data_IF_449102457757
#
_entry.id   IF_449102457757
#
_cell.length_a   1.000
_cell.length_b   1.000
_cell.length_c   1.000
_cell.angle_alpha   90.00
_cell.angle_beta   90.00
_cell.angle_gamma   90.00
#
_symmetry.space_group_name_H-M   'P 1'
#
loop_
_entity.id
_entity.type
_entity.pdbx_description
1 polymer ?
#
# COMPACT_ATOMS: atom_id res chain seq x y z
N UNK A 1 -11.47 3.39 -9.30
CA UNK A 1 -10.61 2.63 -10.00
C UNK A 1 -10.12 1.38 -8.82
N UNK A 2 -9.67 1.58 -7.19
CA UNK A 2 -9.94 1.04 -5.97
C UNK A 2 -11.59 -0.50 -6.47
N UNK A 3 -12.47 0.44 -6.19
CA UNK A 3 -13.47 -0.48 -6.39
C UNK A 3 -13.68 -1.44 -7.58
N UNK A 4 -13.44 -0.56 -8.45
CA UNK A 4 -13.06 -1.59 -10.09
C UNK A 4 -12.54 -2.86 -10.23
N UNK A 5 -10.90 -2.28 -9.24
CA UNK A 5 -9.98 -3.51 -9.62
C UNK A 5 -10.14 -5.23 -8.99
N UNK A 6 -10.98 -4.41 -7.58
CA UNK A 6 -11.58 -5.32 -6.59
C UNK A 6 -12.61 -6.18 -6.29
N UNK A 7 -13.26 -6.38 -7.87
CA UNK A 7 -14.35 -6.61 -7.93
C UNK A 7 -14.02 -8.07 -9.66
N UNK A 8 -14.67 -9.09 -9.15
CA UNK A 8 -13.99 -10.01 -9.88
C UNK A 8 -14.60 -10.26 -11.63
N UNK A 9 -13.77 -9.57 -12.56
CA UNK A 9 -13.96 -9.70 -13.99
C UNK A 9 -14.88 -10.59 -14.65
N UNK A 10 -15.69 -10.54 -15.73
CA UNK A 10 -15.74 -12.12 -16.72
C UNK A 10 -14.38 -12.03 -17.60
N UNK A 11 -13.46 -13.03 -17.58
CA UNK A 11 -12.14 -12.68 -18.13
C UNK A 11 -10.83 -12.16 -18.12
N UNK A 12 -9.75 -12.60 -18.44
CA UNK A 12 -8.84 -11.73 -17.78
C UNK A 12 -8.25 -10.41 -18.15
N UNK A 13 -8.66 -9.87 -19.51
CA UNK A 13 -8.99 -8.88 -20.41
C UNK A 13 -9.03 -7.66 -19.13
N UNK A 14 -10.38 -7.52 -19.07
CA UNK A 14 -10.75 -6.42 -17.93
C UNK A 14 -10.19 -6.51 -16.14
N UNK A 15 -10.04 -7.56 -16.25
CA UNK A 15 -8.83 -7.49 -14.72
C UNK A 15 -7.53 -6.90 -15.05
N UNK A 16 -6.81 -7.14 -15.92
CA UNK A 16 -5.52 -6.73 -16.34
C UNK A 16 -5.89 -4.96 -15.93
N UNK A 17 -6.84 -4.82 -17.18
CA UNK A 17 -7.59 -3.22 -17.43
C UNK A 17 -7.17 -2.49 -16.24
N UNK A 18 -7.96 -3.06 -15.21
CA UNK A 18 -8.40 -2.16 -14.18
C UNK A 18 -6.69 -2.67 -12.78
N UNK A 19 -6.77 -3.15 -12.86
CA UNK A 19 -5.46 -4.08 -12.03
C UNK A 19 -4.40 -2.83 -12.43
N UNK A 20 -4.39 -2.55 -13.91
CA UNK A 20 -3.00 -1.91 -14.40
C UNK A 20 -3.32 -0.05 -14.47
N UNK A 21 -4.78 -0.03 -14.52
CA UNK A 21 -4.94 1.70 -13.94
C UNK A 21 -4.97 1.63 -12.04
N UNK A 22 -4.93 0.99 -11.64
CA UNK A 22 -4.96 0.79 -10.09
C UNK A 22 -3.33 0.69 -9.45
N UNK A 23 -3.03 -0.47 -10.25
CA UNK A 23 -0.89 -0.07 -9.73
C UNK A 23 -0.22 0.76 -10.65
N UNK A 24 -0.79 1.43 -11.87
CA UNK A 24 -0.18 2.98 -12.02
C UNK A 24 -0.60 3.98 -11.30
N UNK A 25 -1.67 4.13 -11.20
CA UNK A 25 -2.48 4.81 -9.71
C UNK A 25 -1.45 4.88 -8.51
N UNK A 26 -1.06 4.06 -7.89
CA UNK A 26 -0.63 3.34 -6.56
C UNK A 26 0.86 3.52 -6.74
N UNK A 27 1.65 3.26 -8.17
CA UNK A 27 2.82 4.03 -8.35
C UNK A 27 3.35 4.93 -8.26
N UNK A 28 2.26 6.01 -9.35
CA UNK A 28 2.64 6.98 -9.57
C UNK A 28 2.18 8.03 -8.05
N UNK A 29 1.37 7.32 -7.62
CA UNK A 29 0.78 8.12 -6.15
C UNK A 29 1.96 8.04 -5.42
N UNK A 30 2.78 7.08 -4.71
CA UNK A 30 3.84 6.31 -4.06
C UNK A 30 5.13 7.98 -4.44
N UNK A 31 5.26 7.80 -5.72
CA UNK A 31 6.69 8.68 -6.05
C UNK A 31 6.27 10.29 -6.26
N UNK A 32 4.80 10.62 -6.10
CA UNK A 32 4.39 11.83 -6.11
C UNK A 32 4.51 12.27 -4.74
N UNK A 33 4.60 11.08 -3.60
CA UNK A 33 4.60 11.27 -2.10
C UNK A 33 5.83 10.80 -1.81
N UNK A 34 6.61 10.47 -1.98
CA UNK A 34 8.29 10.24 -1.53
C UNK A 34 8.56 11.14 -1.18
N UNK A 35 9.88 11.14 -0.26
CA UNK A 35 10.49 12.21 0.74
C UNK A 35 11.15 13.46 0.17
N UNK A 36 10.90 14.36 -0.65
CA UNK A 36 11.74 15.38 -1.43
C UNK A 36 13.25 15.47 -1.20
N UNK A 37 13.44 15.26 0.13
CA UNK A 37 14.99 15.37 0.35
C UNK A 37 15.63 13.89 0.35
N UNK A 38 14.94 12.77 -0.33
CA UNK A 38 16.06 11.74 -0.60
C UNK A 38 16.62 12.39 -2.23
N UNK A 39 16.33 13.19 -2.95
CA UNK A 39 16.61 12.94 -4.31
C UNK A 39 17.11 14.60 -4.57
N UNK A 40 18.24 13.93 -4.98
CA UNK A 40 19.50 15.34 -4.54
C UNK A 40 19.37 16.22 -6.06
N UNK A 41 18.42 15.78 -7.27
CA UNK A 41 18.30 17.17 -8.22
C UNK A 41 16.55 16.85 -8.69
N UNK A 42 15.45 16.61 -7.81
CA UNK A 42 14.01 16.77 -8.40
C UNK A 42 14.24 16.24 -9.69
N UNK A 43 14.47 15.31 -10.67
CA UNK A 43 14.67 14.94 -11.65
C UNK A 43 14.72 13.57 -11.45
N UNK A 44 13.46 12.86 -12.12
CA UNK A 44 13.36 11.05 -11.84
C UNK A 44 14.50 10.61 -12.74
N UNK A 45 15.52 10.06 -11.74
CA UNK A 45 16.33 9.30 -12.58
C UNK A 45 15.90 8.23 -13.81
N UNK A 46 16.59 7.52 -14.42
CA UNK A 46 16.18 6.89 -15.13
C UNK A 46 16.22 5.43 -14.18
N UNK A 47 16.52 5.19 -13.46
CA UNK A 47 16.50 3.75 -12.35
C UNK A 47 15.01 4.25 -12.09
N UNK A 48 14.94 5.49 -11.70
CA UNK A 48 13.43 5.82 -10.47
C UNK A 48 12.38 5.23 -11.73
N UNK A 49 11.98 5.77 -12.89
CA UNK A 49 11.30 5.34 -14.05
C UNK A 49 11.51 4.10 -14.38
N UNK A 50 12.63 3.44 -14.84
CA UNK A 50 12.61 1.71 -14.60
C UNK A 50 11.76 1.19 -13.32
N UNK A 51 12.11 1.65 -11.94
CA UNK A 51 11.26 1.08 -10.69
C UNK A 51 9.36 1.31 -11.00
N UNK A 52 9.84 2.37 -11.41
CA UNK A 52 7.83 2.80 -11.52
C UNK A 52 7.01 2.33 -12.27
N UNK A 53 7.79 1.94 -13.52
CA UNK A 53 7.35 1.09 -14.62
C UNK A 53 7.13 -0.23 -14.49
N UNK A 54 8.41 -0.76 -13.95
CA UNK A 54 8.57 -2.30 -13.38
C UNK A 54 7.35 -2.50 -12.43
N UNK A 55 7.15 -1.61 -11.56
CA UNK A 55 6.45 -2.15 -10.00
C UNK A 55 4.97 -2.00 -10.49
N UNK A 56 4.41 -0.90 -11.95
CA UNK A 56 3.17 -0.98 -12.36
C UNK A 56 2.70 -2.46 -13.06
N UNK A 57 3.62 -2.97 -14.35
CA UNK A 57 3.78 -3.86 -14.95
C UNK A 57 3.68 -5.22 -14.24
N UNK A 58 4.66 -5.50 -13.03
CA UNK A 58 4.77 -6.55 -12.34
C UNK A 58 3.53 -7.02 -11.60
N UNK A 59 3.17 -5.34 -10.77
CA UNK A 59 1.90 -5.71 -10.10
C UNK A 59 0.59 -6.01 -10.74
N UNK A 60 0.10 -5.33 -11.68
CA UNK A 60 -0.69 -5.69 -13.03
C UNK A 60 -0.77 -6.81 -13.30
N UNK A 61 0.09 -7.35 -13.48
CA UNK A 61 -0.15 -9.07 -13.65
C UNK A 61 -0.20 -9.93 -12.60
N UNK A 62 1.03 -9.40 -11.43
CA UNK A 62 0.18 -10.20 -9.72
C UNK A 62 -1.21 -10.24 -9.85
N UNK A 63 -1.87 -8.77 -9.73
CA UNK A 63 -2.73 -8.41 -9.06
C UNK A 63 -3.47 -8.83 -9.52
N UNK A 64 -4.02 -9.39 -11.18
CA UNK A 64 -4.89 -9.97 -12.20
C UNK A 64 -5.15 -11.91 -11.44
N UNK A 65 -3.75 -11.82 -11.34
CA UNK A 65 -3.74 -13.71 -10.79
C UNK A 65 -4.51 -13.94 -10.23
N UNK A 66 -5.25 -13.76 -9.12
CA UNK A 66 -6.35 -13.98 -8.52
C UNK A 66 -7.70 -14.52 -9.33
N UNK A 67 -8.46 -13.51 -10.13
CA UNK A 67 -8.94 -13.84 -10.98
C UNK A 67 -8.77 -15.06 -11.98
N UNK A 68 -7.20 -15.03 -12.62
CA UNK A 68 -6.94 -16.54 -13.41
C UNK A 68 -7.17 -17.80 -12.70
N UNK A 69 -6.97 -17.70 -11.67
CA UNK A 69 -6.44 -19.23 -10.65
C UNK A 69 -8.05 -19.63 -9.73
N UNK A 70 -8.75 -18.30 -10.00
CA UNK A 70 -10.39 -18.55 -9.76
C UNK A 70 -10.97 -19.03 -10.80
N UNK A 71 -10.84 -18.96 -11.87
CA UNK A 71 -11.50 -19.46 -13.02
C UNK A 71 -11.06 -20.88 -13.68
N UNK A 72 -10.47 -21.53 -12.48
CA UNK A 72 -9.19 -22.90 -13.16
C UNK A 72 -10.98 -23.80 -11.48
N UNK A 73 -11.29 -24.54 -12.04
CA UNK A 73 -12.41 -25.51 -11.36
C UNK A 73 -11.52 -26.38 -10.82
N UNK A 74 -10.57 -26.35 -10.14
CA UNK A 74 -10.21 -27.14 -8.20
C UNK A 74 -10.14 -26.63 -7.44
N UNK A 75 -10.73 -27.73 -6.49
CA UNK A 75 -11.36 -27.96 -5.34
C UNK A 75 -10.02 -27.19 -4.36
N UNK A 76 -8.64 -27.37 -4.60
CA UNK A 76 -7.55 -27.06 -4.23
C UNK A 76 -7.70 -25.26 -3.82
N UNK A 77 -7.54 -25.05 -5.27
CA UNK A 77 -7.52 -23.46 -5.69
C UNK A 77 -8.85 -22.42 -4.66
N UNK A 78 -9.96 -22.94 -4.60
CA UNK A 78 -10.57 -22.47 -3.37
C UNK A 78 -10.05 -21.96 -2.22
N UNK A 79 -9.35 -23.18 -1.72
CA UNK A 79 -8.95 -22.59 -0.02
C UNK A 79 -8.23 -21.38 -0.39
N UNK A 80 -7.67 -21.12 -1.68
CA UNK A 80 -7.13 -19.69 -1.35
C UNK A 80 -7.30 -18.64 -1.44
N UNK A 81 -8.77 -18.38 -1.64
CA UNK A 81 -9.87 -17.66 -1.99
C UNK A 81 -8.97 -16.29 -0.26
N UNK A 82 -9.50 -17.05 0.76
CA UNK A 82 -9.06 -16.11 2.05
C UNK A 82 -7.59 -15.21 1.59
N UNK A 83 -6.66 -15.88 1.28
CA UNK A 83 -5.40 -15.28 0.87
C UNK A 83 -5.22 -14.18 -0.05
N UNK A 84 -6.57 -14.18 -0.55
CA UNK A 84 -5.99 -13.03 -2.21
C UNK A 84 -6.16 -11.81 -1.16
N UNK A 85 -7.05 -11.66 0.02
CA UNK A 85 -6.57 -10.39 0.48
C UNK A 85 -5.26 -10.28 1.23
N UNK A 86 -4.33 -11.08 1.89
CA UNK A 86 -3.31 -10.95 1.66
C UNK A 86 -2.50 -10.89 1.10
N UNK A 87 -2.74 -11.28 -0.33
CA UNK A 87 -1.87 -10.73 -1.34
C UNK A 87 -2.13 -9.35 -2.01
N UNK A 88 -3.27 -8.81 -2.16
CA UNK A 88 -3.26 -7.70 -2.26
C UNK A 88 -2.66 -6.68 -1.22
N UNK A 89 -2.78 -6.40 -0.11
CA UNK A 89 -1.81 -5.95 1.14
C UNK A 89 -0.57 -6.16 0.85
N UNK A 90 -0.06 -7.33 0.28
CA UNK A 90 1.35 -7.30 0.24
C UNK A 90 1.88 -6.59 -1.52
N UNK A 91 1.27 -7.12 -2.34
CA UNK A 91 0.99 -5.81 -3.61
C UNK A 91 1.38 -4.53 -3.43
N UNK A 92 0.59 -3.75 -2.15
CA UNK A 92 0.61 -2.55 -1.97
C UNK A 92 1.58 -2.13 -1.08
N UNK A 93 2.42 -2.92 -0.17
CA UNK A 93 3.59 -2.79 0.47
C UNK A 93 4.68 -3.05 -0.44
N UNK A 94 4.96 -3.58 -1.40
CA UNK A 94 5.48 -3.93 -2.48
C UNK A 94 5.81 -2.89 -3.22
N UNK A 95 4.76 -2.11 -3.85
CA UNK A 95 4.83 -1.04 -4.55
C UNK A 95 5.42 0.42 -3.63
N UNK A 96 5.11 0.41 -2.33
CA UNK A 96 5.75 1.54 -1.89
C UNK A 96 7.48 1.21 -2.06
N UNK A 97 7.61 -0.17 -1.45
CA UNK A 97 9.08 -0.54 -0.91
C UNK A 97 10.02 -0.36 -2.09
N UNK A 98 9.39 -0.68 -3.98
CA UNK A 98 10.33 -0.35 -4.95
C UNK A 98 10.65 1.04 -5.17
N UNK A 99 9.05 1.91 -5.38
CA UNK A 99 9.11 3.04 -5.60
C UNK A 99 9.78 4.11 -4.96
N UNK A 100 9.72 3.85 -3.30
CA UNK A 100 10.58 4.48 -2.56
C UNK A 100 11.80 4.65 -2.25
N UNK A 101 12.33 3.19 -3.14
CA UNK A 101 13.38 2.24 -2.73
C UNK A 101 14.66 3.44 -1.92
N UNK A 102 14.98 4.31 -3.05
CA UNK A 102 15.96 5.76 -2.99
C UNK A 102 16.00 6.15 -1.30
N UNK A 103 14.84 6.21 -0.83
CA UNK A 103 14.86 7.00 0.42
C UNK A 103 15.56 6.19 1.24
N UNK A 104 16.10 4.71 1.22
CA UNK A 104 16.82 4.22 1.94
C UNK A 104 18.21 3.98 1.23
N UNK A 105 18.31 4.54 -0.07
CA UNK A 105 19.71 4.32 -0.23
C UNK A 105 20.27 5.92 0.25
N UNK A 106 19.33 7.29 0.04
CA UNK A 106 19.89 8.14 0.12
C UNK A 106 19.74 8.87 1.27
N UNK A 107 18.95 8.41 2.57
CA UNK A 107 18.49 8.58 3.58
C UNK A 107 17.33 9.79 3.24
N UNK A 108 16.67 10.10 4.14
CA UNK A 108 15.91 10.92 4.86
C UNK A 108 15.99 12.16 6.11
N UNK A 109 15.09 12.99 5.62
CA UNK A 109 15.66 14.72 6.75
C UNK A 109 14.96 14.45 7.51
N UNK A 110 15.85 14.40 9.01
CA UNK A 110 15.45 14.33 10.37
C UNK A 110 15.39 15.59 11.35
N UNK A 111 14.22 15.79 11.67
CA UNK A 111 14.13 17.04 12.86
C UNK A 111 14.66 17.09 14.37
N UNK A 112 14.69 18.15 14.66
CA UNK A 112 14.12 18.07 16.48
C UNK A 112 13.12 18.41 16.70
N UNK A 113 12.81 17.89 18.25
CA UNK A 113 11.47 18.26 18.65
C UNK A 113 11.11 19.87 18.30
N UNK A 114 11.38 20.74 18.23
CA UNK A 114 10.97 21.84 18.01
C UNK A 114 11.26 22.41 16.24
N UNK A 115 11.01 21.60 15.34
CA UNK A 115 11.04 20.99 13.80
C UNK A 115 12.33 22.14 12.87
N UNK A 116 13.38 21.84 13.87
CA UNK A 116 14.70 22.48 12.98
C UNK A 116 14.89 21.10 11.98
N UNK A 117 15.59 21.29 11.00
CA UNK A 117 16.42 19.93 10.48
C UNK A 117 17.39 20.29 10.73
N UNK A 118 17.99 18.56 11.06
CA UNK A 118 19.43 18.36 11.83
C UNK A 118 20.03 17.98 10.41
N UNK A 119 19.41 17.08 9.80
CA UNK A 119 20.31 16.01 8.85
C UNK A 119 19.57 15.22 7.76
N UNK A 120 20.50 14.40 6.98
CA UNK A 120 19.89 13.24 6.67
C UNK A 120 20.25 12.12 6.74
N UNK A 121 19.58 11.17 7.86
CA UNK A 121 19.57 9.59 7.99
C UNK A 121 19.17 8.83 6.90
N UNK A 122 20.47 7.68 6.88
CA UNK A 122 19.83 6.44 6.23
C UNK A 122 19.37 5.63 6.46
N UNK A 123 19.21 5.92 8.10
CA UNK A 123 18.53 4.51 9.06
C UNK A 123 16.93 4.73 8.86
N UNK A 124 16.68 6.44 8.87
CA UNK A 124 15.30 7.11 8.87
C UNK A 124 14.39 6.69 7.98
N UNK A 125 15.22 6.60 6.63
CA UNK A 125 15.03 5.93 5.47
C UNK A 125 13.36 4.79 5.25
N UNK A 126 14.65 3.23 5.53
CA UNK A 126 13.88 2.02 5.15
C UNK A 126 12.81 1.98 6.43
N UNK A 127 13.06 2.73 7.79
CA UNK A 127 11.65 2.72 8.20
C UNK A 127 10.52 3.32 8.52
N UNK A 128 10.96 4.49 7.25
CA UNK A 128 9.73 5.94 6.30
C UNK A 128 8.86 4.59 5.75
N UNK A 129 9.96 4.04 4.71
CA UNK A 129 9.26 2.82 3.89
C UNK A 129 8.15 1.83 4.26
N UNK A 130 9.38 1.28 5.77
CA UNK A 130 8.19 0.37 6.28
C UNK A 130 6.70 0.58 7.12
N UNK A 131 6.48 1.78 7.63
CA UNK A 131 5.69 2.45 7.83
C UNK A 131 5.08 2.83 6.52
N UNK A 132 4.62 3.11 5.62
CA UNK A 132 4.29 3.51 4.37
C UNK A 132 3.82 2.21 3.92
N UNK A 133 4.35 1.47 3.87
CA UNK A 133 4.04 0.15 3.49
C UNK A 133 3.50 -0.62 4.23
N UNK A 134 3.60 -1.05 5.54
CA UNK A 134 2.23 -1.72 6.53
C UNK A 134 0.67 -0.56 6.72
N UNK A 135 1.07 1.01 6.36
CA UNK A 135 -0.03 1.69 6.26
C UNK A 135 -0.85 1.40 4.63
N UNK A 136 -0.21 1.29 3.44
CA UNK A 136 -0.89 0.99 2.58
C UNK A 136 -1.46 -0.80 2.54
N UNK A 137 -0.74 -1.62 2.64
CA UNK A 137 -1.03 -2.95 3.35
C UNK A 137 -1.96 -3.08 4.18
N UNK A 138 -2.07 -1.83 4.72
CA UNK A 138 -3.52 -2.28 5.98
C UNK A 138 -4.74 -1.52 5.12
N UNK A 139 -4.71 -0.30 4.38
CA UNK A 139 -5.77 0.41 3.33
C UNK A 139 -6.17 -1.01 3.07
N UNK A 140 -5.55 -1.24 1.83
CA UNK A 140 -5.82 -2.17 0.71
C UNK A 140 -6.04 -3.55 0.93
N UNK A 141 -5.75 -3.88 2.07
CA UNK A 141 -5.95 -5.75 2.83
C UNK A 141 -7.27 -5.43 3.22
N UNK A 142 -7.61 -4.20 4.11
CA UNK A 142 -8.60 -4.51 5.04
C UNK A 142 -10.11 -4.36 3.69
N UNK A 143 -9.42 -3.00 3.01
CA UNK A 143 -10.87 -2.95 1.64
C UNK A 143 -10.91 -4.08 0.89
N UNK A 144 -9.74 -5.01 0.72
CA UNK A 144 -10.61 -6.64 0.16
C UNK A 144 -11.13 -7.22 1.12
N UNK A 145 -10.54 -7.39 2.30
CA UNK A 145 -10.70 -8.09 3.48
C UNK A 145 -12.27 -7.95 3.67
N UNK A 146 -12.67 -6.82 4.27
CA UNK A 146 -13.92 -6.88 5.15
C UNK A 146 -14.96 -6.86 4.10
N UNK A 147 -15.19 -6.71 2.75
CA UNK A 147 -16.11 -6.77 1.86
C UNK A 147 -16.37 -8.37 1.92
N UNK A 148 -15.21 -9.04 1.37
CA UNK A 148 -15.19 -10.54 1.00
C UNK A 148 -15.87 -11.04 2.26
N UNK A 149 -15.31 -10.90 3.84
CA UNK A 149 -16.04 -11.45 4.59
C UNK A 149 -17.10 -11.25 5.13
N UNK A 150 -17.33 -9.77 4.76
CA UNK A 150 -19.33 -9.85 5.03
C UNK A 150 -20.28 -10.58 3.86
N UNK A 151 -19.73 -10.52 2.42
CA UNK A 151 -20.33 -11.25 2.05
C UNK A 151 -20.48 -12.70 1.92
N UNK A 152 -19.26 -13.25 2.56
CA UNK A 152 -19.12 -14.78 2.86
C UNK A 152 -20.19 -15.26 4.07
N UNK A 153 -19.85 -14.47 4.96
CA UNK A 153 -21.44 -13.97 6.41
C UNK A 153 -22.76 -14.31 5.44
N UNK A 154 -23.05 -13.17 4.46
CA UNK A 154 -24.36 -12.72 3.96
C UNK A 154 -24.91 -13.88 3.18
N UNK A 155 -24.20 -14.68 2.31
CA UNK A 155 -24.22 -15.84 1.79
C UNK A 155 -25.54 -16.68 2.25
N UNK A 156 -25.23 -17.22 3.64
CA UNK A 156 -25.49 -17.78 4.58
C UNK A 156 -27.05 -17.65 5.15
N UNK A 157 -27.10 -16.68 4.69
CA UNK A 157 -28.64 -15.47 4.80
C UNK A 157 -30.22 -16.22 4.06
N UNK A 158 -30.30 -16.33 4.32
CA UNK A 158 -31.73 -17.06 3.54
C UNK A 158 -32.63 -16.21 2.26
N UNK A 159 -32.29 -15.10 2.89
CA UNK A 159 -32.97 -13.89 2.18
C UNK A 159 -32.05 -13.27 1.09
N UNK A 160 -30.96 -13.72 0.86
CA UNK A 160 -29.30 -13.40 -0.10
C UNK A 160 -29.46 -14.82 -1.20
N UNK A 161 -29.87 -16.17 -0.24
CA UNK A 161 -29.94 -17.39 -0.88
C UNK A 161 -31.33 -17.09 -2.09
N UNK A 162 -32.11 -16.24 -1.87
CA UNK A 162 -33.29 -15.86 -2.77
C UNK A 162 -33.32 -15.05 -3.60
N UNK A 163 -32.36 -14.32 -3.17
CA UNK A 163 -32.36 -13.11 -4.30
C UNK A 163 -30.42 -12.60 -4.52
N UNK A 164 -30.26 -13.18 -4.99
CA UNK A 164 -28.50 -13.60 -5.18
C UNK A 164 -28.31 -12.37 -6.01
N UNK A 165 -28.95 -11.50 -6.54
CA UNK A 165 -28.77 -10.23 -7.37
C UNK A 165 -28.31 -8.85 -6.26
N UNK A 166 -28.25 -9.33 -4.65
CA UNK A 166 -28.21 -7.99 -3.71
C UNK A 166 -26.58 -8.36 -3.38
N UNK A 167 -25.81 -9.66 -4.02
CA UNK A 167 -24.18 -9.80 -4.01
C UNK A 167 -23.81 -8.67 -4.53
N UNK A 168 -23.64 -8.59 -5.96
CA UNK A 168 -22.85 -7.60 -6.59
C UNK A 168 -23.08 -6.20 -6.11
N UNK A 169 -24.38 -4.94 -5.51
CA UNK A 169 -24.26 -4.12 -5.58
C UNK A 169 -23.68 -4.24 -3.63
N UNK A 170 -24.17 -4.86 -2.67
CA UNK A 170 -23.55 -5.33 -1.28
C UNK A 170 -22.05 -4.96 -1.73
N UNK A 171 -21.12 -5.83 -2.63
CA UNK A 171 -19.80 -6.01 -2.83
C UNK A 171 -19.52 -4.45 -3.21
N UNK A 172 -19.98 -3.86 -4.15
CA UNK A 172 -19.65 -2.16 -4.67
C UNK A 172 -19.77 -1.26 -3.26
N UNK A 173 -20.73 -1.27 -2.61
CA UNK A 173 -20.96 -0.28 -1.48
C UNK A 173 -20.27 -0.23 -0.55
N UNK A 174 -20.10 -1.84 -0.02
CA UNK A 174 -19.32 -2.07 1.06
C UNK A 174 -17.52 -1.93 0.82
N UNK A 175 -17.62 -1.65 -0.64
CA UNK A 175 -15.87 -2.11 -0.86
C UNK A 175 -15.52 -0.45 -0.70
N UNK A 176 -16.79 0.46 -1.20
CA UNK A 176 -16.47 1.83 -1.70
C UNK A 176 -16.43 2.71 -0.07
N UNK A 177 -17.45 2.22 1.16
CA UNK A 177 -17.43 2.43 2.49
C UNK A 177 -16.26 2.09 3.15
N UNK A 178 -15.68 1.06 3.11
CA UNK A 178 -14.71 0.65 3.66
C UNK A 178 -13.36 1.36 3.04
N UNK A 179 -13.39 1.29 1.82
CA UNK A 179 -11.85 2.16 1.40
C UNK A 179 -11.94 3.73 2.28
N UNK A 180 -13.67 4.49 2.12
CA UNK A 180 -13.72 5.72 2.19
C UNK A 180 -13.32 5.63 3.98
N UNK A 181 -14.14 4.71 5.02
CA UNK A 181 -13.47 5.04 5.76
C UNK A 181 -11.89 4.17 6.76
N UNK A 182 -11.36 3.55 5.95
CA UNK A 182 -9.86 2.98 6.00
C UNK A 182 -9.27 4.14 5.74
N UNK A 183 -9.24 5.20 4.90
CA UNK A 183 -8.44 6.20 4.79
C UNK A 183 -8.04 7.04 6.36
N UNK A 184 -8.72 7.74 6.49
CA UNK A 184 -8.38 8.64 7.97
C UNK A 184 -8.05 7.31 8.94
N UNK A 185 -8.46 6.55 9.05
CA UNK A 185 -8.39 5.10 9.96
C UNK A 185 -6.35 5.11 9.66
N UNK A 186 -6.12 4.79 8.24
CA UNK A 186 -4.83 4.40 7.92
C UNK A 186 -3.83 5.98 8.65
N UNK A 187 -4.48 6.87 8.24
CA UNK A 187 -3.61 8.04 8.58
C UNK A 187 -3.63 8.02 9.88
N UNK A 188 -4.08 7.56 11.01
CA UNK A 188 -4.30 7.89 12.36
C UNK A 188 -3.73 6.62 13.12
N UNK A 189 -3.41 5.50 12.71
CA UNK A 189 -2.51 4.19 12.69
C UNK A 189 -0.91 4.69 12.71
N UNK A 190 -0.75 5.29 11.59
CA UNK A 190 0.37 5.54 10.80
C UNK A 190 0.58 6.89 10.66
N UNK A 191 0.97 7.95 11.38
CA UNK A 191 1.36 9.28 11.43
C UNK A 191 2.01 9.84 10.58
N UNK A 192 2.02 11.07 9.57
CA UNK A 192 3.20 11.25 8.68
C UNK A 192 3.93 11.84 9.61
N UNK A 193 4.53 11.96 10.70
CA UNK A 193 5.34 12.47 11.55
C UNK A 193 5.50 11.06 12.44
N UNK A 194 7.17 10.15 11.76
CA UNK A 194 7.74 9.22 12.80
C UNK A 194 8.27 9.73 13.62
N UNK A 195 8.41 8.83 14.79
CA UNK A 195 9.66 8.96 15.74
C UNK A 195 11.03 7.93 15.57
N UNK A 196 12.08 8.32 15.83
CA UNK A 196 13.19 7.31 15.58
C UNK A 196 14.07 8.03 17.35
N UNK A 197 14.65 6.71 17.38
CA UNK A 197 15.81 7.00 18.65
C UNK A 197 16.82 7.54 18.37
N UNK A 198 17.49 8.02 18.53
CA UNK A 198 19.20 8.27 18.22
C UNK A 198 20.37 7.20 18.40
N UNK A 199 20.06 6.31 19.12
CA UNK A 199 20.84 5.03 19.05
C UNK A 199 20.16 3.94 17.87
N UNK A 200 19.44 4.26 17.11
CA UNK A 200 19.37 3.69 16.11
C UNK A 200 19.45 4.23 14.65
N UNK A 201 20.01 5.58 15.23
CA UNK A 201 20.85 6.60 13.60
C UNK A 201 22.12 6.46 13.32
N UNK A 202 22.81 7.36 12.83
CA UNK A 202 24.47 7.18 12.60
C UNK A 202 25.08 7.78 13.66
N UNK A 203 25.82 6.83 14.18
CA UNK A 203 26.95 7.87 15.23
C UNK A 203 27.00 9.63 15.46
N UNK A 204 27.13 10.28 13.77
CA UNK A 204 26.78 11.49 13.75
C UNK A 204 25.54 12.18 14.52
N UNK A 205 24.82 11.47 15.00
CA UNK A 205 23.68 11.86 15.23
C UNK A 205 23.41 11.49 16.89
N UNK A 206 24.01 10.60 17.21
CA UNK A 206 24.19 9.64 18.82
C UNK A 206 25.03 10.98 19.52
N UNK A 207 26.12 11.16 18.75
CA UNK A 207 27.05 12.69 19.72
C UNK A 207 26.59 14.13 19.41
N UNK A 208 25.39 14.13 19.12
CA UNK A 208 24.87 15.60 19.52
C UNK A 208 24.15 15.35 20.77
N UNK A 209 24.60 16.51 21.91
CA UNK A 209 24.65 16.47 23.09
C UNK A 209 22.66 16.90 23.52
N UNK A 210 21.89 16.62 22.79
CA UNK A 210 20.50 16.35 22.63
C UNK A 210 20.08 15.55 23.14
N UNK A 211 19.69 15.25 24.70
CA UNK A 211 18.89 13.69 25.26
C UNK A 211 17.27 14.09 24.02
N UNK A 212 16.96 12.94 23.32
CA UNK A 212 15.62 13.15 22.84
C UNK A 212 15.50 11.98 21.49
N UNK A 213 14.30 11.82 21.14
CA UNK A 213 13.94 11.36 19.87
C UNK A 213 14.29 12.52 18.49
N UNK A 214 14.67 11.68 17.50
CA UNK A 214 14.31 12.32 16.22
C UNK A 214 12.61 12.41 15.57
N UNK A 215 12.51 13.49 14.79
CA UNK A 215 11.24 13.10 13.54
C UNK A 215 12.05 13.14 12.11
N UNK A 216 10.89 12.04 11.79
CA UNK A 216 11.18 12.21 10.00
C UNK A 216 9.58 12.19 9.87
N UNK A 217 9.56 13.06 8.52
CA UNK A 217 8.37 12.43 7.71
C UNK A 217 8.31 11.14 6.39
N UNK A 218 7.63 10.63 7.30
CA UNK A 218 6.73 9.33 6.67
C UNK A 218 6.61 9.72 4.93
N UNK A 219 6.45 10.40 5.05
CA UNK A 219 5.30 10.90 3.44
C UNK A 219 3.68 10.21 3.40
N UNK A 220 3.38 10.73 2.53
CA UNK A 220 1.36 10.00 2.09
C UNK A 220 1.94 8.43 1.55
#
# INVERSE_FOLDING_TARGET
>A
IVVASLIPHKGIKPALFWQFLLQTYCAGFNHANRNATATKDNKTSMKQSILIVGTAAYSSFAGALPQIILNVPSRVLKCFEPNMCGFIACLAAFSVIVVRSEEADNGIRVFDSNGNAIGLSKAAGPKAIKETALSRAALFGTTAAVPTLLLALLKRAKFVQRNPMIIAPVRHISTAIIFGLMIPVSFSLFPQFGKIKKESLEEEFQSLDRNGELFYHRGL
#
